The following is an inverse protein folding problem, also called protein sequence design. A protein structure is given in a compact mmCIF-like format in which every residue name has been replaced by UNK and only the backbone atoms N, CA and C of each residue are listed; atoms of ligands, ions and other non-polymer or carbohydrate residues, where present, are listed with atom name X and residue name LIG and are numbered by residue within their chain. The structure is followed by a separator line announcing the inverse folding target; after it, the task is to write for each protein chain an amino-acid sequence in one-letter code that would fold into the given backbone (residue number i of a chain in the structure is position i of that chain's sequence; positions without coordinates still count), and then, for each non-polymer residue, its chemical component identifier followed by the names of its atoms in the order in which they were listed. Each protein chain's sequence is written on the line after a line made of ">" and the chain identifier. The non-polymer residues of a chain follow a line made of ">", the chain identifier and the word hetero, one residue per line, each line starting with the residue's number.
data_IF_003506517368
#
_entry.id   IF_003506517368
#
_cell.length_a   1.000
_cell.length_b   1.000
_cell.length_c   1.000
_cell.angle_alpha   90.00
_cell.angle_beta   90.00
_cell.angle_gamma   90.00
#
_symmetry.space_group_name_H-M   'P 1'
#
loop_
_entity.id
_entity.type
_entity.pdbx_description
1 polymer ?
#
# COMPACT_ATOMS: atom_id res chain seq x y z
N UNK A 1 4.36 6.75 -27.02
CA UNK A 1 4.68 6.63 -25.43
C UNK A 1 5.56 6.40 -24.76
N UNK A 2 5.92 5.32 -24.74
CA UNK A 2 7.26 4.47 -24.08
C UNK A 2 8.52 5.35 -24.29
N UNK A 3 8.95 5.54 -24.80
CA UNK A 3 9.87 6.75 -25.20
C UNK A 3 9.76 7.80 -24.43
N UNK A 4 8.47 8.55 -24.18
CA UNK A 4 8.22 9.60 -23.36
C UNK A 4 8.47 9.51 -22.24
N UNK A 5 7.81 8.21 -21.55
CA UNK A 5 7.94 7.75 -19.84
C UNK A 5 9.52 7.51 -19.63
N UNK A 6 10.45 6.55 -20.39
CA UNK A 6 11.39 6.42 -20.20
C UNK A 6 12.30 7.86 -20.11
N UNK A 7 12.18 8.81 -20.92
CA UNK A 7 12.82 9.90 -21.55
C UNK A 7 13.94 9.74 -22.11
N UNK A 8 13.96 8.30 -22.86
CA UNK A 8 15.08 8.13 -24.05
C UNK A 8 14.82 6.83 -24.95
N UNK A 9 16.02 6.21 -25.16
CA UNK A 9 15.35 4.70 -25.98
C UNK A 9 15.57 3.57 -24.97
N UNK A 10 16.06 3.68 -24.30
CA UNK A 10 16.06 2.64 -22.70
C UNK A 10 15.91 3.07 -21.53
N UNK A 11 15.47 2.01 -20.61
CA UNK A 11 15.27 2.37 -19.07
C UNK A 11 16.73 3.21 -18.99
N UNK A 12 17.17 4.38 -18.16
CA UNK A 12 18.34 4.63 -17.82
C UNK A 12 17.86 5.78 -16.83
N UNK A 13 19.13 6.74 -16.58
CA UNK A 13 19.21 7.85 -15.02
C UNK A 13 17.77 8.46 -15.17
N UNK A 14 17.18 8.69 -16.40
CA UNK A 14 16.06 9.61 -16.51
C UNK A 14 14.63 9.18 -16.50
N UNK A 15 14.90 7.93 -16.34
CA UNK A 15 13.61 7.04 -16.40
C UNK A 15 13.77 6.64 -14.74
N UNK A 16 15.18 6.40 -13.78
CA UNK A 16 15.01 6.26 -12.59
C UNK A 16 15.04 7.39 -11.92
N UNK A 17 15.36 8.96 -12.17
CA UNK A 17 14.83 10.12 -11.37
C UNK A 17 13.44 10.45 -11.75
N UNK A 18 12.44 10.38 -12.63
CA UNK A 18 11.17 10.62 -12.63
C UNK A 18 9.96 8.99 -11.71
N UNK A 19 10.53 7.81 -11.73
CA UNK A 19 10.43 7.24 -11.28
C UNK A 19 10.46 7.60 -9.74
N UNK A 20 11.52 7.97 -9.86
CA UNK A 20 11.69 8.65 -7.90
C UNK A 20 10.60 9.62 -7.55
N UNK A 21 10.58 10.97 -8.10
CA UNK A 21 9.08 11.71 -8.07
C UNK A 21 7.98 11.23 -7.97
N UNK A 22 7.68 9.66 -9.12
CA UNK A 22 6.27 9.80 -9.40
C UNK A 22 6.20 8.82 -7.98
N UNK A 23 7.12 7.90 -7.20
CA UNK A 23 6.77 7.25 -6.29
C UNK A 23 6.87 8.19 -4.96
N UNK A 24 7.06 9.43 -5.17
CA UNK A 24 7.10 10.57 -4.21
C UNK A 24 5.47 10.92 -3.77
N UNK A 25 5.60 11.01 -5.00
CA UNK A 25 4.03 12.36 -5.08
C UNK A 25 3.35 11.00 -4.85
N UNK A 26 2.83 9.67 -5.44
CA UNK A 26 1.72 9.20 -5.47
C UNK A 26 1.25 8.77 -4.21
N UNK A 27 2.14 8.63 -2.80
CA UNK A 27 1.49 8.36 -1.72
C UNK A 27 0.49 9.44 -1.24
N UNK A 28 0.64 10.73 -1.54
CA UNK A 28 0.41 11.72 -1.08
C UNK A 28 -1.30 11.53 -2.02
N UNK A 29 -1.36 11.43 -2.94
CA UNK A 29 -2.77 11.42 -3.50
C UNK A 29 -3.33 10.25 -3.66
N UNK A 30 -2.96 9.18 -3.29
CA UNK A 30 -3.73 8.02 -2.32
C UNK A 30 -4.06 8.28 -1.11
N UNK A 31 -3.65 9.24 -0.53
CA UNK A 31 -3.83 9.52 0.82
C UNK A 31 -4.92 10.45 0.65
N UNK A 32 -5.01 11.12 -0.09
CA UNK A 32 -6.34 12.23 -0.89
C UNK A 32 -7.35 11.04 -0.78
N UNK A 33 -7.32 10.38 -2.08
CA UNK A 33 -8.06 9.46 -2.59
C UNK A 33 -8.64 8.56 -1.35
N UNK A 34 -7.85 8.33 -0.16
CA UNK A 34 -8.59 7.54 0.66
C UNK A 34 -9.55 8.68 1.60
N UNK A 35 -9.03 9.85 1.68
CA UNK A 35 -10.06 10.91 2.52
C UNK A 35 -11.19 10.91 2.01
N UNK A 36 -11.13 11.46 0.30
CA UNK A 36 -12.42 11.21 -0.39
C UNK A 36 -13.55 9.96 0.04
N UNK A 37 -12.57 8.84 0.02
CA UNK A 37 -13.26 7.28 0.27
C UNK A 37 -14.06 7.50 1.39
N UNK A 38 -13.50 7.69 2.56
CA UNK A 38 -13.68 7.78 3.79
C UNK A 38 -15.53 8.86 4.22
N UNK A 39 -14.74 10.28 3.39
CA UNK A 39 -16.30 10.75 3.42
C UNK A 39 -17.12 10.14 2.60
N UNK A 40 -16.75 9.72 1.70
CA UNK A 40 -18.40 8.88 1.08
C UNK A 40 -18.80 7.86 1.43
N UNK A 41 -18.10 6.86 2.29
CA UNK A 41 -18.21 6.12 3.45
C UNK A 41 -18.95 6.60 4.55
N UNK A 42 -18.82 8.11 4.89
CA UNK A 42 -19.49 8.53 5.61
C UNK A 42 -21.08 8.61 5.67
N UNK A 43 -21.15 9.28 4.83
CA UNK A 43 -22.77 9.25 3.81
C UNK A 43 -23.02 8.26 3.93
N UNK A 44 -23.04 7.13 3.89
CA UNK A 44 -23.60 5.87 3.32
C UNK A 44 -24.11 5.24 4.99
N UNK A 45 -23.02 5.26 5.80
CA UNK A 45 -22.02 4.33 6.79
C UNK A 45 -21.77 3.12 6.33
N UNK A 46 -21.82 2.70 7.31
CA UNK A 46 -20.66 0.94 7.34
C UNK A 46 -22.16 -0.26 7.00
N UNK A 47 -21.65 -0.86 5.88
CA UNK A 47 -22.91 -2.16 5.94
C UNK A 47 -22.34 -2.97 6.98
N UNK A 48 -23.46 -4.24 7.06
CA UNK A 48 -23.30 -4.96 8.37
C UNK A 48 -23.09 -6.47 7.62
N UNK A 49 -22.50 -7.43 8.48
CA UNK A 49 -22.78 -8.99 7.54
C UNK A 49 -23.84 -9.53 6.63
N UNK A 50 -25.17 -9.28 7.76
CA UNK A 50 -26.33 -9.59 6.90
C UNK A 50 -26.95 -8.36 5.84
N UNK A 51 -26.12 -7.75 5.46
CA UNK A 51 -26.75 -6.83 4.52
C UNK A 51 -27.98 -6.11 4.68
N UNK A 52 -29.00 -6.06 5.94
CA UNK A 52 -30.14 -5.94 6.15
C UNK A 52 -29.55 -4.19 6.44
N UNK A 53 -30.67 -2.95 6.71
CA UNK A 53 -30.44 -2.19 7.15
C UNK A 53 -29.81 -1.87 8.88
N UNK A 54 -28.93 -1.17 9.22
CA UNK A 54 -28.29 -1.69 10.78
C UNK A 54 -29.59 -0.52 11.53
N UNK A 55 -30.50 0.19 11.32
CA UNK A 55 -30.63 1.66 11.61
C UNK A 55 -30.97 1.59 12.93
N UNK A 56 -31.77 0.62 13.65
CA UNK A 56 -31.77 0.81 15.20
C UNK A 56 -30.83 0.09 16.03
N UNK A 57 -30.27 -0.85 15.42
CA UNK A 57 -28.70 -1.55 16.07
C UNK A 57 -27.40 -0.79 15.77
N UNK A 58 -27.38 0.80 15.80
CA UNK A 58 -25.85 1.53 15.73
C UNK A 58 -25.43 1.33 17.18
N UNK A 59 -24.37 1.14 17.43
CA UNK A 59 -23.68 1.10 18.63
C UNK A 59 -22.64 2.46 18.82
N UNK A 60 -22.01 3.42 19.53
CA UNK A 60 -20.95 4.11 19.16
C UNK A 60 -19.59 3.69 18.50
N UNK A 61 -18.96 3.90 18.07
CA UNK A 61 -17.55 3.26 17.47
C UNK A 61 -16.50 3.95 18.50
N UNK A 62 -16.44 4.45 19.43
CA UNK A 62 -15.78 4.12 20.44
C UNK A 62 -16.82 3.93 21.80
N UNK A 63 -16.59 2.89 22.52
CA UNK A 63 -14.65 2.44 22.46
C UNK A 63 -14.77 1.12 21.65
N UNK A 64 -15.89 0.70 21.11
CA UNK A 64 -15.94 -0.62 20.53
C UNK A 64 -14.77 -1.21 19.51
N UNK A 65 -15.24 -0.27 18.35
CA UNK A 65 -14.73 -0.57 17.39
C UNK A 65 -13.03 0.38 17.39
N UNK A 66 -12.72 0.97 18.48
CA UNK A 66 -11.57 1.64 18.81
C UNK A 66 -10.79 0.22 19.32
N UNK A 67 -11.34 -0.23 20.55
CA UNK A 67 -10.62 -1.37 21.03
C UNK A 67 -10.22 -2.52 19.91
N UNK A 68 -10.90 -2.58 19.35
CA UNK A 68 -10.88 -3.94 18.00
C UNK A 68 -10.02 -3.73 16.99
N UNK A 69 -10.02 -2.25 16.73
CA UNK A 69 -8.93 -2.20 15.81
C UNK A 69 -7.71 -1.96 16.27
N UNK A 70 -7.65 -1.53 17.94
CA UNK A 70 -6.31 -2.13 17.74
C UNK A 70 -5.39 -3.00 18.37
N UNK A 71 -6.59 -4.06 18.55
CA UNK A 71 -6.18 -5.59 18.81
C UNK A 71 -5.57 -5.42 17.44
N UNK A 72 -6.43 -5.67 16.39
CA UNK A 72 -5.61 -5.42 14.83
C UNK A 72 -4.43 -4.92 14.27
N UNK A 73 -4.15 -3.70 14.84
CA UNK A 73 -2.72 -3.30 15.13
C UNK A 73 -1.96 -4.06 15.35
N UNK A 74 -1.99 -4.43 16.96
CA UNK A 74 -0.96 -5.42 17.67
C UNK A 74 -0.68 -6.15 16.52
N UNK A 75 -1.29 -6.92 16.43
CA UNK A 75 -1.46 -8.19 15.38
C UNK A 75 -0.78 -8.49 14.15
N UNK A 76 -1.03 -7.13 13.38
CA UNK A 76 -0.30 -6.32 12.00
C UNK A 76 1.28 -6.15 12.35
N UNK A 77 1.24 -5.31 13.27
CA UNK A 77 2.61 -4.95 13.82
C UNK A 77 3.63 -6.02 13.86
N UNK A 78 3.21 -6.98 14.94
CA UNK A 78 3.53 -8.01 15.32
C UNK A 78 4.50 -8.98 14.45
N UNK A 79 3.28 -9.31 12.98
CA UNK A 79 3.90 -9.97 11.94
C UNK A 79 4.64 -8.95 11.16
N UNK A 80 4.28 -8.31 10.82
CA UNK A 80 5.59 -7.21 10.40
C UNK A 80 7.05 -6.83 10.93
N UNK A 81 7.09 -6.92 12.62
CA UNK A 81 8.16 -6.58 13.37
C UNK A 81 8.73 -8.46 13.10
N UNK A 82 7.88 -9.54 13.10
CA UNK A 82 8.20 -10.93 12.66
C UNK A 82 9.08 -11.16 11.80
N UNK A 83 8.58 -10.47 10.42
CA UNK A 83 9.51 -10.56 9.15
C UNK A 83 10.11 -9.83 9.51
N UNK A 84 10.49 -8.76 9.35
CA UNK A 84 11.74 -7.61 9.59
C UNK A 84 12.85 -7.78 10.51
N UNK A 85 12.50 -8.36 11.81
CA UNK A 85 13.75 -8.94 12.52
C UNK A 85 14.04 -10.13 12.28
N UNK A 86 13.24 -11.35 11.91
CA UNK A 86 14.03 -12.76 12.18
C UNK A 86 13.72 -13.22 10.63
N UNK A 87 13.36 -12.89 9.80
CA UNK A 87 13.56 -13.03 8.17
C UNK A 87 13.36 -12.00 7.04
N UNK A 88 14.11 -10.86 7.37
CA UNK A 88 13.99 -9.43 6.60
C UNK A 88 13.95 -9.82 4.97
N UNK A 89 14.78 -10.83 4.17
CA UNK A 89 14.62 -11.49 3.03
C UNK A 89 13.62 -12.17 2.55
N UNK A 90 12.71 -12.50 3.65
CA UNK A 90 11.59 -13.89 2.66
C UNK A 90 10.67 -13.39 1.63
N UNK A 91 10.57 -12.05 1.90
CA UNK A 91 9.35 -11.52 0.54
C UNK A 91 10.13 -11.10 -0.67
N UNK A 92 11.76 -11.21 -0.76
CA UNK A 92 12.16 -10.19 -1.71
C UNK A 92 13.30 -11.31 -2.49
N UNK A 93 13.49 -11.26 -3.54
CA UNK A 93 13.94 -11.56 -4.73
C UNK A 93 15.50 -11.44 -4.59
N UNK A 94 16.52 -12.72 -4.31
CA UNK A 94 17.82 -12.48 -4.38
C UNK A 94 18.19 -11.96 -5.62
N UNK A 95 17.65 -11.68 -6.56
CA UNK A 95 18.28 -10.81 -8.11
C UNK A 95 18.29 -9.01 -7.66
N UNK A 96 17.50 -9.03 -6.96
CA UNK A 96 17.90 -7.57 -6.89
C UNK A 96 18.91 -6.90 -5.79
N UNK A 97 19.65 -8.27 -5.11
CA UNK A 97 20.66 -7.59 -4.26
C UNK A 97 22.37 -7.47 -5.31
N UNK A 98 21.76 -7.77 -6.98
CA UNK A 98 23.14 -7.49 -7.82
C UNK A 98 22.79 -6.34 -8.58
N UNK A 99 23.74 -5.06 -8.75
CA UNK A 99 23.17 -4.16 -9.61
C UNK A 99 22.24 -4.47 -10.95
N UNK A 100 21.93 -3.21 -11.15
CA UNK A 100 21.13 -3.77 -12.82
C UNK A 100 22.54 -3.63 -14.00
N UNK A 101 21.72 -4.92 -14.33
CA UNK A 101 23.09 -4.92 -16.34
C UNK A 101 21.93 -4.85 -17.07
N UNK A 102 21.91 -3.70 -17.96
CA UNK A 102 21.03 -3.95 -19.39
C UNK A 102 21.37 -4.71 -20.86
N UNK A 103 22.81 -5.70 -19.95
CA UNK A 103 23.10 -6.67 -21.19
C UNK A 103 22.66 -8.02 -20.45
N UNK A 104 22.46 -8.34 -19.47
CA UNK A 104 21.94 -9.62 -19.19
C UNK A 104 20.39 -9.19 -18.37
N UNK A 105 19.64 -10.42 -19.01
CA UNK A 105 18.54 -10.65 -18.20
C UNK A 105 18.64 -12.04 -16.88
N UNK A 106 18.53 -11.77 -16.04
CA UNK A 106 18.30 -12.96 -15.24
C UNK A 106 17.93 -14.19 -15.57
N UNK A 107 18.08 -15.44 -15.72
CA UNK A 107 17.42 -16.67 -15.98
C UNK A 107 15.98 -16.93 -15.38
N UNK A 108 15.70 -16.94 -14.37
CA UNK A 108 14.56 -16.90 -14.16
C UNK A 108 13.51 -15.34 -13.44
#
# INVERSE_FOLDING_TARGET
>A
LLKWIWGGFAVENPTLQRFYVFRFCLPFDLAGMAGIHLYLLHETGSNNPLGLKSGSEMVPFHPLYTSKDIVGIVLFLGSLLGITCFFPTLLSDPANFLPANPLVTPTH
#
